data_IF_058296941821
#
_entry.id   IF_058296941821
#
_cell.length_a   1.000
_cell.length_b   1.000
_cell.length_c   1.000
_cell.angle_alpha   90.00
_cell.angle_beta   90.00
_cell.angle_gamma   90.00
#
_symmetry.space_group_name_H-M   'P 1'
#
loop_
_entity.id
_entity.type
_entity.pdbx_description
1 polymer ?
#
# COMPACT_ATOMS: atom_id res chain seq x y z
N UNK A 1 -53.14 27.53 -42.44
CA UNK A 1 -51.99 28.18 -42.09
C UNK A 1 -50.81 27.03 -41.44
N UNK A 2 -49.99 26.21 -41.77
CA UNK A 2 -48.86 25.95 -41.08
C UNK A 2 -48.84 24.81 -40.03
N UNK A 3 -49.22 23.29 -40.35
CA UNK A 3 -48.96 22.78 -39.42
C UNK A 3 -47.50 22.75 -39.59
N UNK A 4 -46.21 22.97 -38.78
CA UNK A 4 -45.26 22.66 -38.64
C UNK A 4 -45.12 20.92 -38.38
N UNK A 5 -43.66 20.41 -39.44
CA UNK A 5 -43.54 18.99 -39.02
C UNK A 5 -42.22 19.24 -38.91
N UNK A 6 -42.19 18.99 -37.03
CA UNK A 6 -41.23 18.49 -36.39
C UNK A 6 -40.58 17.22 -36.75
N UNK A 7 -39.27 17.46 -37.80
CA UNK A 7 -38.52 15.50 -37.33
C UNK A 7 -37.96 15.64 -36.70
N UNK A 8 -38.06 14.81 -35.31
CA UNK A 8 -37.02 14.42 -34.38
C UNK A 8 -35.94 13.47 -35.03
N UNK A 9 -34.80 14.06 -35.61
CA UNK A 9 -33.79 13.12 -35.62
C UNK A 9 -33.17 11.98 -34.64
N UNK A 10 -34.08 11.01 -34.46
CA UNK A 10 -33.09 10.45 -33.25
C UNK A 10 -31.68 10.47 -33.41
N UNK A 11 -30.75 11.22 -33.23
CA UNK A 11 -29.30 10.71 -33.41
C UNK A 11 -29.44 9.82 -32.32
N UNK A 12 -29.30 8.29 -32.74
CA UNK A 12 -28.61 6.90 -31.92
C UNK A 12 -26.66 7.33 -31.68
N UNK A 13 -26.56 7.67 -30.64
CA UNK A 13 -25.95 7.33 -29.89
C UNK A 13 -25.30 5.95 -29.19
N UNK A 14 -24.67 5.45 -29.91
CA UNK A 14 -24.28 4.07 -29.17
C UNK A 14 -23.26 4.61 -28.58
N UNK A 15 -23.88 4.94 -26.91
CA UNK A 15 -22.78 4.54 -26.25
C UNK A 15 -22.30 3.19 -26.11
N UNK A 16 -21.10 2.85 -26.40
CA UNK A 16 -20.99 1.53 -26.79
C UNK A 16 -20.18 1.41 -25.20
N UNK A 17 -21.39 1.36 -23.90
CA UNK A 17 -20.86 1.12 -22.89
C UNK A 17 -20.04 -0.56 -22.49
N UNK A 18 -18.87 0.33 -23.10
CA UNK A 18 -17.72 -1.17 -22.90
C UNK A 18 -17.71 -1.31 -21.36
N UNK A 19 -18.50 -2.11 -20.57
CA UNK A 19 -18.62 -2.20 -19.46
C UNK A 19 -16.76 -3.60 -19.02
N UNK A 20 -15.89 -3.15 -19.03
CA UNK A 20 -14.71 -4.03 -18.77
C UNK A 20 -15.59 -5.43 -17.72
N UNK A 21 -15.71 -6.14 -18.53
CA UNK A 21 -15.68 -7.56 -18.21
C UNK A 21 -14.58 -7.85 -17.36
N UNK A 22 -13.90 -8.17 -16.08
CA UNK A 22 -12.72 -8.47 -15.76
C UNK A 22 -12.68 -10.11 -16.10
N UNK A 23 -11.79 -10.40 -16.76
CA UNK A 23 -11.30 -11.64 -16.77
C UNK A 23 -11.36 -12.51 -15.49
N UNK A 24 -11.01 -13.65 -14.92
CA UNK A 24 -11.49 -14.44 -13.65
C UNK A 24 -9.76 -13.98 -13.43
N UNK A 25 -9.85 -14.18 -12.44
CA UNK A 25 -7.94 -13.78 -11.29
C UNK A 25 -7.72 -15.01 -12.40
N UNK A 26 -8.06 -15.98 -12.02
CA UNK A 26 -6.93 -17.46 -12.40
C UNK A 26 -6.62 -17.76 -13.87
N UNK A 27 -7.09 -16.85 -14.94
CA UNK A 27 -7.19 -16.83 -15.85
C UNK A 27 -5.82 -15.66 -15.91
N UNK A 28 -5.42 -14.67 -15.62
CA UNK A 28 -4.64 -13.55 -15.81
C UNK A 28 -3.27 -14.55 -14.64
N UNK A 29 -3.70 -14.65 -13.71
CA UNK A 29 -2.45 -15.26 -12.79
C UNK A 29 -2.81 -16.95 -12.63
N UNK A 30 -2.47 -17.71 -13.20
CA UNK A 30 -2.17 -19.29 -12.78
C UNK A 30 -2.25 -19.80 -11.83
N UNK A 31 -0.90 -19.06 -11.15
CA UNK A 31 -0.73 -19.03 -9.97
C UNK A 31 -1.04 -17.58 -8.62
N UNK A 32 -2.01 -17.94 -7.99
CA UNK A 32 -2.52 -16.90 -7.28
C UNK A 32 -2.91 -17.67 -5.68
N UNK A 33 -3.36 -16.65 -4.99
CA UNK A 33 -3.91 -16.77 -3.47
C UNK A 33 -4.88 -17.93 -3.32
N UNK A 34 -5.49 -18.13 -3.70
CA UNK A 34 -6.83 -19.33 -3.80
C UNK A 34 -5.67 -20.67 -4.41
N UNK A 35 -4.31 -20.85 -4.61
CA UNK A 35 -4.08 -21.91 -5.75
C UNK A 35 -3.32 -22.48 -4.28
N UNK A 36 -3.28 -23.89 -4.10
CA UNK A 36 -2.95 -25.09 -3.21
C UNK A 36 -1.31 -24.76 -2.92
N UNK A 37 -0.49 -24.65 -4.06
CA UNK A 37 0.79 -24.02 -4.17
C UNK A 37 1.53 -22.87 -3.72
N UNK A 38 0.50 -21.71 -3.30
CA UNK A 38 0.80 -20.59 -2.63
C UNK A 38 0.86 -20.82 -1.57
N UNK A 39 0.69 -21.94 -1.17
CA UNK A 39 1.25 -21.97 1.02
C UNK A 39 2.20 -22.78 0.71
N UNK A 40 2.69 -23.01 -0.16
CA UNK A 40 4.32 -23.73 -0.62
C UNK A 40 5.11 -23.08 -0.56
N UNK A 41 4.95 -21.68 -1.13
CA UNK A 41 6.15 -20.97 -0.96
C UNK A 41 6.40 -20.19 0.32
N UNK A 42 7.91 -20.15 0.25
CA UNK A 42 8.82 -19.87 1.58
C UNK A 42 9.44 -18.50 1.60
N UNK A 43 9.79 -17.76 0.47
CA UNK A 43 10.22 -16.35 0.39
C UNK A 43 8.90 -15.48 -0.98
N UNK A 44 9.17 -13.88 -0.36
CA UNK A 44 8.16 -13.17 -1.09
C UNK A 44 8.79 -13.66 -2.59
N UNK A 45 10.19 -13.66 -2.79
CA UNK A 45 10.50 -13.59 -4.18
C UNK A 45 9.83 -14.78 -4.98
N UNK A 46 9.56 -15.73 -4.47
CA UNK A 46 8.91 -17.17 -5.00
C UNK A 46 7.58 -16.41 -5.28
N UNK A 47 7.20 -16.14 -4.39
CA UNK A 47 5.40 -15.43 -4.49
C UNK A 47 5.71 -14.34 -5.90
N UNK A 48 6.75 -13.27 -5.94
CA UNK A 48 6.80 -12.32 -6.68
C UNK A 48 6.97 -13.96 -8.46
N UNK A 49 8.17 -14.39 -8.33
CA UNK A 49 7.92 -15.02 -9.53
C UNK A 49 7.16 -15.74 -10.05
N UNK A 50 6.11 -16.44 -9.07
CA UNK A 50 4.78 -17.25 -9.33
C UNK A 50 3.90 -16.37 -10.46
N UNK A 51 4.12 -15.06 -10.35
CA UNK A 51 2.96 -13.75 -10.44
C UNK A 51 3.46 -13.23 -12.17
N UNK A 52 4.81 -13.52 -12.18
CA UNK A 52 5.83 -13.12 -13.62
C UNK A 52 4.63 -12.86 -14.79
N UNK A 53 4.67 -12.29 -15.48
CA UNK A 53 4.41 -12.37 -16.42
C UNK A 53 5.08 -11.51 -17.89
N UNK A 54 4.96 -12.34 -18.81
CA UNK A 54 6.45 -12.21 -19.93
C UNK A 54 5.65 -10.82 -20.66
N UNK A 55 7.04 -10.37 -20.88
CA UNK A 55 7.18 -8.76 -21.46
C UNK A 55 6.70 -8.66 -22.69
N UNK A 56 6.57 -9.92 -23.64
CA UNK A 56 5.89 -9.75 -24.63
C UNK A 56 4.53 -10.18 -24.92
N UNK A 57 4.03 -10.64 -23.69
CA UNK A 57 2.82 -10.83 -23.29
C UNK A 57 2.11 -9.31 -23.03
N UNK A 58 3.09 -8.58 -22.28
CA UNK A 58 2.76 -7.00 -21.42
C UNK A 58 2.15 -5.98 -22.55
N UNK A 59 3.38 -6.07 -24.00
CA UNK A 59 3.49 -5.61 -24.69
C UNK A 59 1.98 -5.42 -25.80
N UNK A 60 1.07 -6.82 -25.67
CA UNK A 60 0.54 -7.44 -26.76
C UNK A 60 -0.96 -6.90 -25.83
N UNK A 61 -0.69 -6.40 -24.93
CA UNK A 61 -2.40 -5.97 -23.77
C UNK A 61 -2.80 -4.40 -23.93
N UNK A 62 -4.04 -4.66 -24.01
CA UNK A 62 -4.12 -2.83 -24.39
C UNK A 62 -3.85 -2.14 -22.70
N UNK A 63 -4.32 -1.01 -22.58
CA UNK A 63 -4.38 -0.27 -21.53
C UNK A 63 -5.42 -1.02 -20.31
N UNK A 64 -6.39 -0.90 -20.80
CA UNK A 64 -7.28 -1.33 -20.09
C UNK A 64 -7.35 -3.09 -19.63
N UNK A 65 -6.85 -3.79 -20.56
CA UNK A 65 -6.69 -5.03 -19.90
C UNK A 65 -4.89 -5.35 -19.14
N UNK A 66 -4.20 -4.25 -19.58
CA UNK A 66 -2.89 -4.22 -18.15
C UNK A 66 -3.55 -3.51 -16.69
N UNK A 67 -4.58 -2.64 -16.78
CA UNK A 67 -5.22 -2.26 -15.99
C UNK A 67 -5.52 -3.78 -14.70
N UNK A 68 -6.68 -4.36 -15.46
CA UNK A 68 -7.27 -5.77 -15.10
C UNK A 68 -5.93 -6.60 -14.19
N UNK A 69 -4.90 -6.48 -15.17
CA UNK A 69 -3.63 -7.37 -14.58
C UNK A 69 -3.15 -6.97 -13.39
N UNK A 70 -3.32 -5.70 -13.53
CA UNK A 70 -2.72 -4.93 -12.18
C UNK A 70 -3.32 -4.86 -10.85
N UNK A 71 -5.11 -4.50 -10.91
CA UNK A 71 -6.29 -4.72 -9.96
C UNK A 71 -5.98 -6.36 -9.50
N UNK A 72 -5.80 -7.01 -10.84
CA UNK A 72 -5.92 -8.64 -9.92
C UNK A 72 -4.14 -9.60 -9.78
N UNK A 73 -3.70 -8.08 -9.38
CA UNK A 73 -2.04 -8.85 -9.29
C UNK A 73 -2.06 -9.74 -7.77
N UNK A 74 -1.61 -10.31 -7.62
CA UNK A 74 -1.95 -11.52 -6.58
C UNK A 74 -1.18 -10.84 -4.91
N UNK A 75 -0.23 -10.12 -5.39
CA UNK A 75 0.21 -9.30 -4.25
C UNK A 75 0.35 -8.29 -4.51
N UNK A 76 -1.28 -7.21 -5.12
CA UNK A 76 -1.38 -5.77 -4.86
C UNK A 76 -0.88 -5.17 -3.55
N UNK A 77 -1.61 -6.00 -2.39
CA UNK A 77 -1.98 -5.58 -1.09
C UNK A 77 -0.30 -5.26 -0.56
N UNK A 78 0.76 -5.70 -1.00
CA UNK A 78 1.82 -5.06 -0.78
C UNK A 78 2.24 -3.43 -0.65
N UNK A 79 1.56 -2.70 -1.91
CA UNK A 79 1.38 -1.53 -2.15
C UNK A 79 0.98 -0.20 -0.64
N UNK A 80 0.30 -1.19 -0.01
CA UNK A 80 -0.07 -0.46 1.11
C UNK A 80 0.75 -0.83 2.28
N UNK A 81 1.80 -1.46 2.35
CA UNK A 81 2.39 -1.94 3.09
C UNK A 81 3.58 -0.97 4.15
N UNK A 82 3.62 0.20 3.31
CA UNK A 82 4.79 1.28 2.86
C UNK A 82 4.49 2.79 4.10
N UNK A 83 5.40 3.37 4.45
CA UNK A 83 5.07 4.75 4.90
C UNK A 83 4.78 5.59 4.45
N UNK A 84 4.29 5.73 2.64
CA UNK A 84 3.64 6.39 1.65
C UNK A 84 3.20 5.55 0.74
N UNK A 85 1.93 6.05 0.46
CA UNK A 85 1.44 5.09 -0.83
C UNK A 85 2.47 5.31 -2.25
N UNK A 86 3.08 6.43 -2.07
CA UNK A 86 4.14 6.65 -3.16
C UNK A 86 5.15 5.45 -3.26
N UNK A 87 5.89 5.66 -2.28
CA UNK A 87 6.37 4.22 -1.67
C UNK A 87 6.07 2.81 -2.39
N UNK A 88 4.85 2.83 -1.89
CA UNK A 88 4.18 1.66 -2.49
C UNK A 88 4.22 0.71 -3.37
N UNK A 89 3.78 2.01 -4.50
CA UNK A 89 3.57 1.89 -5.69
C UNK A 89 4.89 1.87 -6.85
N UNK A 90 5.36 2.58 -5.99
CA UNK A 90 7.11 2.22 -6.43
C UNK A 90 7.99 0.71 -6.05
N UNK A 91 7.72 0.49 -4.99
CA UNK A 91 8.07 -0.99 -4.48
C UNK A 91 7.26 -2.10 -5.11
N UNK A 92 5.87 -2.13 -5.88
CA UNK A 92 5.39 -2.68 -6.53
C UNK A 92 5.43 -3.06 -7.47
N UNK A 93 5.83 -1.70 -8.14
CA UNK A 93 5.87 -1.55 -9.74
C UNK A 93 7.65 -2.30 -10.32
N UNK A 94 8.39 -2.55 -9.37
CA UNK A 94 9.75 -2.80 -9.11
C UNK A 94 9.68 -4.68 -9.23
N UNK A 95 8.71 -5.02 -9.17
CA UNK A 95 8.18 -6.15 -9.36
C UNK A 95 7.09 -6.85 -10.01
N UNK A 96 5.94 -6.17 -10.10
CA UNK A 96 4.85 -6.39 -10.91
C UNK A 96 4.87 -5.42 -12.45
N UNK A 97 5.52 -6.52 -13.32
CA UNK A 97 5.54 -6.14 -14.47
C UNK A 97 4.04 -4.92 -15.74
N UNK A 98 3.10 -6.04 -15.11
CA UNK A 98 1.97 -5.32 -15.78
C UNK A 98 1.62 -3.98 -15.03
N UNK A 99 2.19 -3.58 -13.84
CA UNK A 99 2.25 -2.17 -13.34
C UNK A 99 2.66 -1.33 -13.81
N UNK A 100 4.66 -1.82 -13.89
CA UNK A 100 5.74 -0.91 -14.77
C UNK A 100 4.81 -0.79 -16.04
N UNK A 101 4.32 -2.05 -16.79
CA UNK A 101 3.98 -1.57 -18.38
C UNK A 101 3.19 -0.08 -18.45
N UNK A 102 1.90 -0.68 -17.34
CA UNK A 102 0.87 0.49 -17.23
C UNK A 102 1.09 1.82 -17.10
N UNK A 103 1.79 2.01 -16.46
CA UNK A 103 2.35 3.63 -15.92
C UNK A 103 3.38 4.19 -17.30
N UNK A 104 3.51 3.68 -18.26
CA UNK A 104 4.55 3.82 -19.09
C UNK A 104 3.75 4.42 -20.46
N UNK A 105 2.44 4.05 -20.44
CA UNK A 105 1.27 4.19 -21.30
C UNK A 105 0.88 5.60 -21.85
N UNK A 106 0.95 6.15 -22.91
CA UNK A 106 0.40 7.32 -23.12
C UNK A 106 -0.87 7.78 -22.80
N UNK A 107 -1.89 7.14 -22.66
CA UNK A 107 -3.46 6.98 -22.94
C UNK A 107 -3.92 6.45 -20.87
N UNK A 108 -2.92 5.80 -20.12
CA UNK A 108 -2.83 5.25 -18.51
C UNK A 108 -3.96 6.41 -18.19
N UNK A 109 -3.74 7.78 -18.07
CA UNK A 109 -4.60 8.75 -17.27
C UNK A 109 -5.98 8.84 -17.62
N UNK A 110 -6.15 8.20 -19.10
CA UNK A 110 -7.98 8.49 -19.54
C UNK A 110 -8.28 7.06 -19.15
N UNK A 111 -7.41 6.41 -19.52
CA UNK A 111 -8.43 5.11 -19.18
C UNK A 111 -8.61 4.75 -17.83
N UNK A 112 -7.71 4.75 -16.73
CA UNK A 112 -7.84 4.73 -15.25
C UNK A 112 -9.28 5.97 -14.84
N UNK A 113 -9.27 6.99 -15.23
CA UNK A 113 -10.06 8.08 -15.00
C UNK A 113 -11.61 7.18 -15.53
N UNK A 114 -11.47 7.11 -17.07
CA UNK A 114 -12.74 7.02 -17.14
C UNK A 114 -13.83 5.15 -16.34
N UNK A 115 -12.67 4.51 -16.00
CA UNK A 115 -12.69 3.27 -15.48
C UNK A 115 -13.05 3.27 -14.02
N UNK A 116 -12.52 4.02 -13.40
CA UNK A 116 -12.88 4.89 -12.08
C UNK A 116 -14.15 5.60 -11.98
N UNK A 117 -14.58 6.36 -12.98
CA UNK A 117 -15.77 7.43 -13.18
C UNK A 117 -16.73 5.90 -13.11
N UNK A 118 -16.86 4.86 -13.85
CA UNK A 118 -17.76 4.35 -14.68
C UNK A 118 -18.01 3.48 -13.56
N UNK A 119 -17.28 2.58 -12.92
CA UNK A 119 -16.91 1.38 -11.28
C UNK A 119 -17.00 2.14 -10.53
N UNK A 120 -16.47 2.97 -9.71
CA UNK A 120 -16.11 3.09 -8.39
C UNK A 120 -17.36 4.09 -8.05
N UNK A 121 -17.65 5.07 -9.06
CA UNK A 121 -19.29 5.82 -8.47
C UNK A 121 -20.00 4.94 -8.04
N UNK A 122 -20.55 4.56 -9.56
CA UNK A 122 -21.67 3.31 -8.91
C UNK A 122 -21.81 2.88 -8.03
N UNK A 123 -20.40 1.87 -7.41
CA UNK A 123 -20.22 1.22 -5.80
C UNK A 123 -20.52 2.47 -4.68
N UNK A 124 -19.99 3.55 -5.35
CA UNK A 124 -20.28 4.63 -4.03
C UNK A 124 -22.29 4.99 -3.42
N UNK A 125 -22.57 5.46 -4.52
CA UNK A 125 -23.82 5.47 -4.85
C UNK A 125 -25.26 4.46 -3.88
N UNK A 126 -24.35 3.15 -3.80
CA UNK A 126 -25.11 2.03 -3.39
C UNK A 126 -24.21 1.62 -2.29
N UNK A 127 -23.17 2.57 -1.36
CA UNK A 127 -22.57 1.80 -0.45
C UNK A 127 -23.20 1.71 0.73
N UNK A 128 -22.36 0.77 1.33
CA UNK A 128 -23.48 -0.23 2.88
C UNK A 128 -21.98 -0.33 3.63
N UNK A 129 -22.74 0.25 4.88
CA UNK A 129 -20.97 0.79 5.79
C UNK A 129 -21.16 -1.17 6.16
N UNK A 130 -22.19 -2.21 6.27
CA UNK A 130 -21.46 -3.77 6.09
C UNK A 130 -20.70 -4.01 4.90
N UNK A 131 -20.56 -3.57 4.05
CA UNK A 131 -19.48 -3.95 3.06
C UNK A 131 -18.25 -3.25 2.62
N UNK A 132 -17.43 -3.21 3.05
CA UNK A 132 -15.85 -2.22 3.08
C UNK A 132 -16.04 -2.09 1.40
N UNK A 133 -15.43 -1.28 1.07
CA UNK A 133 -14.70 -1.25 -0.26
C UNK A 133 -13.71 -2.05 -0.71
N UNK A 134 -13.23 -2.51 -1.46
CA UNK A 134 -12.27 -3.21 -1.95
C UNK A 134 -10.97 -2.76 -2.11
N UNK A 135 -10.20 -3.56 -1.69
CA UNK A 135 -8.48 -3.15 -2.28
C UNK A 135 -8.06 -2.57 -3.26
N UNK A 136 -8.65 -3.18 -4.50
CA UNK A 136 -8.70 -2.49 -5.76
C UNK A 136 -9.29 -1.42 -6.14
N UNK A 137 -10.22 -0.83 -5.21
CA UNK A 137 -10.89 0.51 -5.27
C UNK A 137 -9.52 1.48 -4.99
N UNK A 138 -9.19 1.07 -3.60
CA UNK A 138 -7.68 1.94 -3.32
C UNK A 138 -6.84 2.07 -3.95
N UNK A 139 -6.51 1.03 -4.97
CA UNK A 139 -5.59 0.84 -5.47
C UNK A 139 -5.65 1.59 -6.58
N UNK A 140 -6.94 1.88 -7.16
CA UNK A 140 -7.08 2.26 -8.82
C UNK A 140 -6.89 4.09 -7.83
N UNK A 141 -7.51 4.38 -6.99
CA UNK A 141 -7.62 5.75 -6.65
C UNK A 141 -6.02 6.26 -6.12
N UNK A 142 -4.84 5.58 -5.61
CA UNK A 142 -3.74 5.91 -5.15
C UNK A 142 -2.87 5.49 -6.70
N UNK A 143 -3.28 5.09 -7.91
CA UNK A 143 -2.19 4.76 -9.03
C UNK A 143 -2.54 6.32 -9.57
N UNK A 144 -4.37 6.42 -9.71
CA UNK A 144 -4.81 7.61 -10.29
C UNK A 144 -3.63 9.10 -9.23
N UNK A 145 -3.87 9.02 -8.35
CA UNK A 145 -3.30 10.22 -7.49
C UNK A 145 -2.13 10.50 -7.55
N UNK A 146 -1.14 8.72 -7.58
CA UNK A 146 0.13 9.33 -7.63
C UNK A 146 0.10 9.89 -9.53
N UNK A 147 -0.25 9.28 -10.68
CA UNK A 147 0.22 10.34 -11.95
C UNK A 147 -0.27 11.97 -11.37
N UNK A 148 -1.24 11.91 -11.20
CA UNK A 148 -1.78 13.44 -10.43
C UNK A 148 -0.63 14.28 -10.10
N UNK A 149 0.09 13.47 -8.76
CA UNK A 149 1.10 14.56 -8.28
C UNK A 149 2.70 14.39 -9.11
N UNK A 150 2.49 13.20 -9.51
CA UNK A 150 4.04 13.23 -10.31
C UNK A 150 3.55 14.11 -11.67
N UNK A 151 2.69 14.63 -11.78
CA UNK A 151 1.85 15.89 -13.40
C UNK A 151 2.24 15.27 -14.07
N UNK A 152 1.81 13.79 -14.47
CA UNK A 152 1.64 12.91 -15.53
C UNK A 152 0.14 13.00 -15.67
N UNK A 153 -0.81 13.41 -15.67
CA UNK A 153 -2.33 13.81 -15.66
C UNK A 153 -2.45 15.16 -16.69
N UNK A 154 -1.80 15.29 -18.05
CA UNK A 154 -2.28 16.27 -18.68
C UNK A 154 -3.82 16.46 -18.76
N UNK A 155 -3.65 17.66 -19.77
CA UNK A 155 -5.02 18.78 -19.79
C UNK A 155 -5.89 17.48 -20.99
N UNK A 156 -7.08 17.63 -20.84
CA UNK A 156 -8.23 18.06 -19.69
C UNK A 156 -8.60 17.01 -18.78
N UNK A 157 -7.72 15.59 -19.07
CA UNK A 157 -7.59 14.96 -17.74
C UNK A 157 -7.52 14.92 -16.68
N UNK A 158 -6.37 15.93 -16.17
CA UNK A 158 -6.46 16.41 -14.98
C UNK A 158 -7.50 17.80 -14.46
N UNK A 159 -7.79 18.21 -15.28
CA UNK A 159 -9.24 19.35 -15.04
C UNK A 159 -10.49 18.44 -14.43
N UNK A 160 -10.55 17.07 -15.32
CA UNK A 160 -11.56 16.35 -14.73
C UNK A 160 -11.17 15.80 -14.08
N UNK A 161 -9.66 14.56 -13.42
CA UNK A 161 -9.92 14.25 -12.55
C UNK A 161 -9.93 15.47 -10.94
N UNK A 162 -9.73 16.87 -11.45
CA UNK A 162 -9.70 17.25 -10.26
C UNK A 162 -11.09 17.64 -9.61
N UNK A 163 -12.31 18.38 -10.69
CA UNK A 163 -13.09 18.70 -10.67
C UNK A 163 -13.94 17.28 -9.60
N UNK A 164 -13.54 16.35 -10.12
CA UNK A 164 -13.86 14.64 -9.38
C UNK A 164 -13.78 14.80 -8.29
N UNK A 165 -12.62 15.39 -8.09
CA UNK A 165 -12.05 14.81 -6.27
C UNK A 165 -12.61 16.27 -5.71
N UNK A 166 -12.77 17.64 -5.91
CA UNK A 166 -12.57 18.41 -5.74
C UNK A 166 -14.32 18.25 -4.22
N UNK A 167 -15.28 18.26 -4.41
CA UNK A 167 -16.37 17.87 -4.44
C UNK A 167 -16.19 16.93 -2.54
N UNK A 168 -15.49 15.79 -2.67
CA UNK A 168 -15.51 14.85 -1.60
C UNK A 168 -13.92 14.95 -0.81
N UNK A 169 -13.12 15.97 -1.59
CA UNK A 169 -12.12 17.12 -0.60
C UNK A 169 -12.60 17.78 0.19
N UNK A 170 -13.77 18.58 -0.25
CA UNK A 170 -14.51 19.85 0.44
C UNK A 170 -15.74 18.86 1.98
N UNK A 171 -16.00 17.58 1.55
CA UNK A 171 -16.55 16.88 2.74
C UNK A 171 -15.79 16.67 4.09
N UNK A 172 -14.46 15.97 3.41
CA UNK A 172 -13.26 15.09 3.96
C UNK A 172 -12.86 16.61 5.10
N UNK A 173 -12.62 18.05 4.57
CA UNK A 173 -11.87 18.53 4.94
C UNK A 173 -13.25 19.63 5.95
N UNK A 174 -14.18 19.29 6.28
CA UNK A 174 -15.56 20.09 7.17
C UNK A 174 -15.86 19.42 8.38
N UNK A 175 -15.12 18.28 9.11
CA UNK A 175 -15.33 18.06 10.40
C UNK A 175 -16.21 17.16 10.63
N UNK A 176 -16.55 16.41 10.53
CA UNK A 176 -17.33 15.20 11.18
C UNK A 176 -16.27 13.82 10.92
N UNK A 177 -16.19 12.67 12.05
CA UNK A 177 -15.70 11.48 11.42
C UNK A 177 -16.94 10.76 10.94
N UNK A 178 -17.29 11.27 10.68
CA UNK A 178 -19.04 10.02 9.89
C UNK A 178 -19.57 10.71 8.72
N UNK A 179 -18.38 10.78 7.72
CA UNK A 179 -19.00 10.54 6.04
C UNK A 179 -18.09 10.32 5.46
N UNK A 180 -18.38 9.63 3.88
CA UNK A 180 -18.32 8.07 3.69
C UNK A 180 -17.59 7.66 3.52
N UNK A 181 -16.15 7.44 4.10
CA UNK A 181 -15.29 5.77 4.94
C UNK A 181 -14.25 5.91 3.54
N UNK A 182 -14.32 6.25 2.45
CA UNK A 182 -13.75 5.56 1.05
C UNK A 182 -13.36 5.96 -0.16
N UNK A 183 -13.99 7.18 -0.82
CA UNK A 183 -14.08 8.11 -1.71
C UNK A 183 -13.04 9.55 -1.77
N UNK A 184 -11.92 9.01 -1.90
CA UNK A 184 -10.98 10.74 -1.55
C UNK A 184 -10.22 10.53 -0.66
N UNK A 185 -10.19 9.51 -0.58
CA UNK A 185 -9.48 9.57 1.02
C UNK A 185 -7.90 8.91 1.17
N UNK A 186 -7.59 8.50 -0.07
CA UNK A 186 -6.29 8.08 -1.08
C UNK A 186 -5.56 9.38 -1.84
N UNK A 187 -6.58 10.15 -2.16
CA UNK A 187 -5.94 11.37 -3.13
C UNK A 187 -5.78 12.46 -1.66
N UNK A 188 -6.85 12.29 -0.59
CA UNK A 188 -6.11 12.93 0.49
C UNK A 188 -4.79 12.99 1.20
N UNK A 189 -4.78 11.45 1.75
CA UNK A 189 -3.32 11.01 2.04
C UNK A 189 -2.30 11.17 1.19
N UNK A 190 -2.36 11.36 -0.40
CA UNK A 190 -1.20 12.19 -1.12
C UNK A 190 -0.59 13.23 -1.24
N UNK A 191 -2.20 14.16 -1.16
CA UNK A 191 -2.19 15.58 -1.20
C UNK A 191 -1.03 15.96 -0.22
N UNK A 192 -0.85 15.87 0.81
CA UNK A 192 -0.08 16.85 2.16
C UNK A 192 -0.67 17.49 2.72
N UNK A 193 -1.74 17.87 1.93
CA UNK A 193 -3.11 18.50 2.32
C UNK A 193 -3.32 18.05 4.13
N UNK A 194 -2.65 18.75 5.26
CA UNK A 194 -2.84 18.57 6.75
C UNK A 194 -3.98 18.21 6.78
N UNK A 195 -4.68 17.01 6.66
CA UNK A 195 -5.28 16.78 8.28
C UNK A 195 -4.14 16.97 9.28
N UNK A 196 -4.92 17.94 10.21
CA UNK A 196 -4.10 18.01 11.14
C UNK A 196 -3.75 17.34 11.94
N UNK A 197 -2.74 16.24 11.83
CA UNK A 197 -2.15 15.38 12.25
C UNK A 197 -0.90 15.88 13.50
N UNK A 198 -0.52 17.38 13.11
CA UNK A 198 0.02 17.94 13.85
C UNK A 198 -0.43 18.42 15.22
N UNK A 199 -1.82 17.86 15.38
CA UNK A 199 -2.23 17.95 16.64
C UNK A 199 -2.27 16.46 17.38
N UNK A 200 -2.29 15.27 17.07
CA UNK A 200 -1.97 14.12 17.13
C UNK A 200 -0.54 14.09 17.53
N UNK A 201 0.52 13.99 17.10
CA UNK A 201 1.57 13.95 17.40
C UNK A 201 2.50 14.66 17.73
N UNK A 202 3.47 14.48 18.80
CA UNK A 202 4.62 15.61 19.62
C UNK A 202 6.16 15.27 19.56
N UNK A 203 6.95 15.67 19.01
CA UNK A 203 8.27 15.38 19.17
C UNK A 203 8.84 15.16 19.92
N UNK A 204 9.85 14.13 20.61
CA UNK A 204 10.61 13.94 21.88
C UNK A 204 11.96 12.91 20.95
N UNK A 205 12.32 12.50 22.43
CA UNK A 205 13.71 11.57 21.99
C UNK A 205 13.80 10.89 23.05
N UNK A 206 14.06 9.50 22.53
CA UNK A 206 14.41 8.21 23.23
C UNK A 206 16.10 8.12 22.94
N UNK A 207 16.55 6.92 24.34
CA UNK A 207 17.86 7.17 23.84
C UNK A 207 18.10 5.33 23.62
N UNK A 208 19.33 5.32 23.11
CA UNK A 208 19.72 3.82 22.55
C UNK A 208 20.39 3.44 24.19
N UNK A 209 20.72 1.94 24.15
CA UNK A 209 21.30 1.78 25.19
C UNK A 209 22.76 2.32 25.46
N UNK A 210 23.49 2.62 25.05
CA UNK A 210 24.90 3.57 25.30
C UNK A 210 24.61 5.14 25.23
N UNK A 211 23.45 5.53 24.94
CA UNK A 211 22.99 7.12 25.53
C UNK A 211 22.88 8.30 24.53
N UNK A 212 22.92 7.26 23.35
CA UNK A 212 22.61 8.28 21.97
C UNK A 212 21.34 8.85 21.83
N UNK A 213 20.87 9.83 21.62
CA UNK A 213 19.46 10.87 21.46
C UNK A 213 19.01 10.39 20.20
N UNK A 214 18.11 9.39 19.97
CA UNK A 214 17.01 9.43 18.83
C UNK A 214 15.55 10.11 18.51
N UNK A 215 15.69 10.96 17.48
CA UNK A 215 14.27 11.56 17.67
C UNK A 215 13.14 10.78 17.38
N UNK A 216 11.96 10.78 18.00
CA UNK A 216 10.60 10.43 17.69
C UNK A 216 9.21 10.98 17.72
N UNK A 217 8.75 10.58 17.24
CA UNK A 217 6.93 11.36 17.31
C UNK A 217 6.13 10.23 18.17
N UNK A 218 5.82 11.03 19.44
CA UNK A 218 4.69 10.11 20.51
C UNK A 218 3.23 10.72 19.35
N UNK A 219 2.66 9.40 19.64
CA UNK A 219 1.20 9.42 18.54
C UNK A 219 0.45 9.50 19.88
N UNK A 220 -0.62 9.75 19.71
CA UNK A 220 -1.88 10.46 20.76
C UNK A 220 -3.22 9.70 19.36
N UNK A 221 -3.26 8.71 18.42
CA UNK A 221 -3.58 7.96 17.40
C UNK A 221 -5.08 7.51 18.73
N UNK A 222 -6.25 7.26 17.97
CA UNK A 222 -6.88 6.35 18.81
C UNK A 222 -6.65 5.39 17.52
N UNK A 223 -7.04 4.02 18.66
CA UNK A 223 -7.70 2.89 17.27
C UNK A 223 -8.90 3.08 16.75
N UNK A 224 -9.89 3.34 17.41
CA UNK A 224 -11.27 3.73 16.60
C UNK A 224 -11.21 5.01 15.48
N UNK A 225 -9.96 5.54 15.40
CA UNK A 225 -9.53 6.25 14.15
C UNK A 225 -9.17 5.38 13.11
N UNK A 226 -9.03 4.08 13.39
CA UNK A 226 -8.88 2.91 12.58
C UNK A 226 -9.75 2.49 10.92
N UNK A 227 -9.16 2.86 9.74
CA UNK A 227 -9.76 3.64 8.58
C UNK A 227 -10.18 2.39 8.24
N UNK A 228 -11.28 2.03 7.21
CA UNK A 228 -11.50 1.14 6.23
C UNK A 228 -10.36 0.31 5.42
N UNK A 229 -9.35 1.54 5.24
CA UNK A 229 -8.27 0.93 4.65
C UNK A 229 -7.16 0.09 5.26
N UNK A 230 -7.17 0.47 6.63
CA UNK A 230 -5.86 -0.79 7.33
C UNK A 230 -6.95 -2.09 7.99
N UNK A 231 -8.01 -2.07 7.98
CA UNK A 231 -8.84 -3.20 8.32
C UNK A 231 -8.90 -4.30 6.93
N UNK A 232 -9.00 -3.59 5.55
CA UNK A 232 -9.26 -4.28 4.56
C UNK A 232 -8.01 -4.79 4.68
N UNK A 233 -6.75 -4.01 4.16
CA UNK A 233 -5.19 -3.95 4.13
C UNK A 233 -4.89 -5.51 5.28
N UNK A 234 -5.32 -5.50 6.26
CA UNK A 234 -5.15 -6.62 7.20
C UNK A 234 -5.73 -7.83 6.79
N UNK A 235 -7.23 -7.90 6.19
CA UNK A 235 -7.36 -8.86 5.95
C UNK A 235 -7.17 -10.12 4.59
N UNK A 236 -6.36 -8.51 3.40
CA UNK A 236 -6.40 -9.19 2.24
C UNK A 236 -4.71 -9.60 2.60
N UNK A 237 -3.81 -9.08 3.44
CA UNK A 237 -2.67 -9.41 4.07
C UNK A 237 -2.82 -11.08 4.53
N UNK A 238 -3.77 -11.23 5.66
CA UNK A 238 -4.12 -12.71 5.76
C UNK A 238 -3.91 -13.47 4.78
N UNK A 239 -5.29 -13.44 3.39
CA UNK A 239 -5.14 -14.16 2.37
C UNK A 239 -4.26 -14.23 1.83
N UNK A 240 -2.96 -13.08 1.63
CA UNK A 240 -2.10 -13.23 0.56
C UNK A 240 -0.89 -13.73 1.06
N UNK A 241 -0.54 -14.18 2.48
CA UNK A 241 0.43 -14.16 3.14
C UNK A 241 -0.13 -15.75 4.38
N UNK A 242 -0.14 -16.84 3.80
CA UNK A 242 -0.41 -17.92 4.52
C UNK A 242 0.17 -18.40 5.67
N UNK A 243 1.39 -18.37 5.18
CA UNK A 243 2.42 -18.70 6.07
C UNK A 243 3.46 -17.90 7.41
N UNK A 244 2.41 -16.13 7.18
CA UNK A 244 2.75 -15.84 8.54
C UNK A 244 1.34 -15.91 9.38
N UNK A 245 1.59 -15.55 10.44
CA UNK A 245 0.56 -15.34 11.57
C UNK A 245 0.33 -14.11 12.18
N UNK A 246 -0.87 -13.34 12.58
CA UNK A 246 -1.40 -12.06 13.46
C UNK A 246 -0.82 -12.03 14.91
N UNK A 247 -0.19 -11.61 15.41
CA UNK A 247 0.15 -10.85 16.42
C UNK A 247 -0.47 -10.30 17.18
N UNK A 248 -1.21 -8.72 16.63
CA UNK A 248 -1.96 -7.60 17.09
C UNK A 248 -2.75 -7.07 15.41
N UNK A 249 -4.01 -6.46 15.71
CA UNK A 249 -4.29 -5.70 14.48
C UNK A 249 -3.65 -4.79 13.92
N UNK A 250 -3.71 -4.11 13.36
CA UNK A 250 -3.54 -3.05 12.40
C UNK A 250 -3.20 -1.49 13.57
N UNK A 251 -2.32 -0.89 13.28
CA UNK A 251 -2.38 0.59 14.21
C UNK A 251 -1.47 1.20 13.62
N UNK A 252 -1.49 2.71 13.88
CA UNK A 252 -0.79 3.86 13.53
C UNK A 252 -0.19 4.37 14.67
N UNK A 253 -0.59 3.60 15.77
CA UNK A 253 0.13 4.55 17.35
C UNK A 253 1.59 4.02 17.30
N UNK A 254 2.67 2.89 16.27
CA UNK A 254 3.81 2.90 16.25
C UNK A 254 4.46 2.19 14.70
N UNK A 255 5.38 2.17 14.37
CA UNK A 255 6.11 1.31 13.23
C UNK A 255 6.92 0.63 13.56
N UNK A 256 7.43 0.00 12.60
CA UNK A 256 8.64 -1.13 12.77
C UNK A 256 9.56 -0.78 13.68
N UNK A 257 10.38 0.27 13.12
CA UNK A 257 11.58 0.79 14.06
C UNK A 257 11.05 0.70 15.24
N UNK A 258 10.30 1.39 15.49
CA UNK A 258 9.58 1.66 17.03
C UNK A 258 9.73 0.37 17.74
N UNK A 259 8.76 -0.35 17.14
CA UNK A 259 8.89 -2.22 17.48
C UNK A 259 9.90 -2.44 17.88
N UNK A 260 10.93 -2.74 16.85
CA UNK A 260 11.98 -3.48 17.02
C UNK A 260 13.16 -2.82 18.06
N UNK A 261 13.34 -1.13 17.82
CA UNK A 261 15.00 -1.15 18.63
C UNK A 261 14.28 -0.27 19.77
N UNK A 262 13.47 -0.20 20.04
CA UNK A 262 12.31 0.94 21.57
C UNK A 262 11.09 -0.03 22.23
N UNK A 263 10.33 -0.40 21.79
CA UNK A 263 9.09 -0.61 22.12
C UNK A 263 8.88 -2.43 22.85
N UNK A 264 9.80 -3.21 22.02
CA UNK A 264 10.16 -4.47 22.67
C UNK A 264 11.04 -4.26 24.11
N UNK A 265 11.35 -3.36 24.71
CA UNK A 265 11.75 -3.12 25.91
C UNK A 265 10.61 -1.97 26.91
N UNK A 266 9.57 -1.66 26.48
CA UNK A 266 8.63 -0.67 27.03
C UNK A 266 7.14 -0.66 26.16
N UNK A 267 6.08 -0.43 27.10
CA UNK A 267 5.19 -0.05 26.49
C UNK A 267 4.83 1.21 26.32
N UNK A 268 5.60 1.97 25.73
CA UNK A 268 5.78 3.33 25.02
C UNK A 268 4.95 3.68 23.78
N UNK A 269 4.20 4.35 23.31
CA UNK A 269 3.77 3.74 21.93
C UNK A 269 4.46 4.92 21.11
N UNK A 270 5.19 4.75 20.14
CA UNK A 270 5.98 5.93 19.38
C UNK A 270 6.12 5.79 17.66
N UNK A 271 6.31 6.74 17.49
CA UNK A 271 7.08 6.29 15.66
C UNK A 271 8.15 7.07 15.63
N UNK A 272 9.12 5.89 15.08
CA UNK A 272 10.71 6.46 15.08
C UNK A 272 11.10 6.27 13.83
N UNK A 273 11.18 7.12 12.94
CA UNK A 273 11.57 7.71 10.80
C UNK A 273 13.13 6.80 11.03
N UNK A 274 13.86 6.99 12.20
CA UNK A 274 15.65 6.90 11.66
C UNK A 274 15.90 5.82 12.92
N UNK A 275 16.13 4.54 12.52
CA UNK A 275 16.79 3.51 13.70
C UNK A 275 18.74 3.69 14.13
N UNK A 276 18.91 4.63 12.74
CA UNK A 276 20.23 4.81 12.45
C UNK A 276 21.15 4.44 13.97
N UNK A 277 20.92 5.19 14.78
CA UNK A 277 21.47 5.43 16.26
C UNK A 277 22.01 4.00 17.03
N UNK A 278 20.90 3.50 17.15
CA UNK A 278 21.23 1.67 17.36
C UNK A 278 21.89 1.00 17.01
N UNK A 279 22.08 0.87 15.49
CA UNK A 279 22.88 -0.04 14.91
C UNK A 279 24.16 0.27 14.80
N UNK A 280 24.72 1.88 14.70
CA UNK A 280 25.89 2.25 15.04
C UNK A 280 26.77 3.08 16.03
N UNK A 281 26.43 3.30 16.29
CA UNK A 281 26.77 3.71 18.24
C UNK A 281 27.50 3.02 19.02
N UNK A 282 27.39 1.72 18.98
CA UNK A 282 27.86 0.85 20.02
C UNK A 282 26.79 -0.11 20.10
N UNK A 283 25.41 0.09 20.69
CA UNK A 283 24.00 -0.67 21.24
C UNK A 283 24.24 -1.79 20.85
N UNK A 284 24.19 -1.91 19.39
CA UNK A 284 24.36 -3.22 18.74
C UNK A 284 25.37 -3.37 17.98
N UNK A 285 25.44 -4.59 17.54
CA UNK A 285 27.00 -4.53 16.50
C UNK A 285 25.91 -6.16 15.46
N UNK A 286 26.26 -5.96 14.06
CA UNK A 286 26.17 -6.74 13.05
C UNK A 286 26.57 -7.96 13.40
N UNK A 287 25.54 -8.66 12.72
CA UNK A 287 25.92 -10.32 13.68
C UNK A 287 25.54 -11.39 12.22
N UNK A 288 26.00 -12.62 12.61
CA UNK A 288 25.91 -13.54 11.69
C UNK A 288 23.76 -13.89 11.91
N UNK A 289 23.10 -13.94 11.35
CA UNK A 289 21.57 -14.36 11.26
C UNK A 289 21.62 -15.54 12.73
N UNK A 290 22.41 -16.40 12.81
CA UNK A 290 21.88 -17.72 13.93
C UNK A 290 22.01 -16.30 15.55
N UNK A 291 22.51 -15.55 15.03
CA UNK A 291 23.14 -14.93 16.72
C UNK A 291 22.60 -13.72 16.81
N UNK A 292 21.43 -13.25 15.50
CA UNK A 292 20.57 -12.04 15.74
C UNK A 292 19.37 -11.66 16.63
N UNK A 293 19.01 -10.71 17.10
CA UNK A 293 18.25 -10.53 17.71
C UNK A 293 16.95 -9.61 17.06
N UNK A 294 17.60 -8.62 16.30
CA UNK A 294 17.35 -7.73 15.36
C UNK A 294 17.13 -7.95 13.91
N UNK A 295 16.52 -7.61 13.09
CA UNK A 295 16.68 -7.34 11.73
C UNK A 295 16.57 -6.34 11.01
N UNK A 296 17.25 -5.71 10.21
CA UNK A 296 16.90 -4.49 9.45
C UNK A 296 16.90 -4.84 7.72
N UNK A 297 16.00 -4.45 7.17
CA UNK A 297 15.88 -4.63 5.89
C UNK A 297 16.35 -3.47 5.10
N UNK A 298 17.02 -3.49 4.16
CA UNK A 298 17.83 -2.08 3.52
C UNK A 298 17.36 -2.22 2.57
N UNK A 299 16.32 -0.64 2.36
CA UNK A 299 15.91 -0.73 0.73
C UNK A 299 17.00 0.63 0.05
N UNK A 300 18.39 0.54 0.44
CA UNK A 300 19.58 1.66 -0.35
C UNK A 300 19.65 0.80 -1.46
N UNK A 301 19.32 2.03 -2.55
CA UNK A 301 19.18 1.83 -4.33
C UNK A 301 17.93 0.78 -4.33
N UNK A 302 16.72 0.60 -4.23
CA UNK A 302 15.60 0.99 -4.86
C UNK A 302 15.16 2.22 -4.71
N UNK A 303 14.02 2.03 -5.43
CA UNK A 303 13.39 3.60 -6.58
C UNK A 303 12.61 4.48 -5.14
N UNK A 304 12.56 3.35 -4.03
CA UNK A 304 11.38 4.04 -2.66
C UNK A 304 11.81 3.91 -1.56
N UNK A 305 11.12 4.16 -0.42
CA UNK A 305 11.89 4.45 1.14
C UNK A 305 11.16 2.98 1.49
N UNK A 306 12.30 1.39 1.85
CA UNK A 306 11.07 0.70 2.52
C UNK A 306 11.55 -0.02 3.40
N UNK A 307 13.02 0.81 3.98
CA UNK A 307 13.53 -0.15 4.99
C UNK A 307 12.41 -0.43 5.98
N UNK A 308 12.84 -1.95 6.74
CA UNK A 308 11.86 -2.65 7.53
C UNK A 308 12.77 -2.96 8.86
N UNK A 309 12.40 -3.08 9.78
CA UNK A 309 12.89 -3.57 11.13
C UNK A 309 11.57 -4.90 11.94
N UNK A 310 12.82 -5.52 12.41
CA UNK A 310 11.78 -6.61 13.03
C UNK A 310 13.05 -7.55 14.33
N UNK A 311 12.18 -7.84 15.04
CA UNK A 311 12.42 -8.54 16.13
C UNK A 311 12.89 -10.66 16.00
N UNK A 312 13.89 -10.50 16.01
CA UNK A 312 13.96 -12.65 15.80
C UNK A 312 13.71 -12.71 17.01
N UNK A 313 12.86 -13.87 17.14
CA UNK A 313 12.63 -14.90 18.19
C UNK A 313 13.07 -16.12 17.96
N UNK A 314 12.96 -17.18 19.24
CA UNK A 314 14.37 -17.99 19.16
C UNK A 314 12.94 -19.34 18.06
N UNK A 315 12.82 -19.28 17.30
CA UNK A 315 12.28 -20.18 15.97
C UNK A 315 13.24 -19.64 15.20
N UNK A 316 14.32 -18.78 14.48
CA UNK A 316 14.08 -17.83 13.48
C UNK A 316 12.86 -17.59 12.38
N UNK A 317 11.96 -17.13 13.49
CA UNK A 317 11.06 -16.27 13.04
C UNK A 317 11.16 -14.82 13.48
N UNK A 318 11.06 -13.42 12.54
CA UNK A 318 10.79 -12.54 12.76
C UNK A 318 9.20 -12.06 13.38
N UNK A 319 9.11 -11.05 14.22
CA UNK A 319 8.05 -10.47 14.57
C UNK A 319 8.69 -8.92 14.07
N UNK A 320 7.33 -8.41 13.24
CA UNK A 320 7.66 -6.80 12.61
C UNK A 320 5.74 -6.22 12.01
N UNK A 321 6.36 -4.95 12.24
CA UNK A 321 4.64 -4.42 12.20
C UNK A 321 4.78 -4.15 10.45
N UNK A 322 3.48 -4.39 9.97
CA UNK A 322 3.77 -4.45 7.92
C UNK A 322 2.84 -3.06 8.05
N UNK A 323 3.82 -1.92 7.92
CA UNK A 323 3.00 -0.57 7.45
C UNK A 323 2.06 -0.06 7.73
N UNK A 324 0.78 0.43 7.61
CA UNK A 324 -0.38 0.43 7.61
C UNK A 324 -0.95 -0.39 8.94
N UNK A 325 -0.57 -2.01 7.79
CA UNK A 325 -1.69 -3.14 8.71
C UNK A 325 -0.85 -3.76 9.95
N UNK A 326 -1.03 -4.72 10.48
CA UNK A 326 -0.93 -5.63 11.66
C UNK A 326 0.75 -5.83 12.36
N UNK A 327 0.65 -6.57 13.57
CA UNK A 327 2.18 -6.85 13.57
C UNK A 327 2.11 -8.48 13.58
N UNK A 328 2.80 -8.73 12.78
CA UNK A 328 3.28 -10.14 12.22
C UNK A 328 4.36 -10.78 12.70
N UNK A 329 3.88 -12.09 12.64
CA UNK A 329 4.97 -13.09 12.75
C UNK A 329 5.25 -13.87 11.78
N UNK A 330 6.32 -13.64 11.10
CA UNK A 330 6.84 -14.55 9.68
C UNK A 330 8.54 -14.98 9.12
N UNK A 331 8.48 -15.76 8.59
CA UNK A 331 10.00 -15.74 8.24
C UNK A 331 10.82 -14.95 6.99
N UNK A 332 11.91 -14.82 7.90
CA UNK A 332 12.77 -13.52 7.33
C UNK A 332 12.77 -13.07 5.63
N UNK A 333 12.37 -14.17 5.01
CA UNK A 333 12.30 -13.88 3.81
C UNK A 333 10.62 -13.80 3.58
N UNK A 334 10.18 -13.88 4.45
CA UNK A 334 8.53 -13.80 3.87
C UNK A 334 7.87 -12.73 4.29
N UNK A 335 7.92 -11.87 4.19
CA UNK A 335 7.18 -10.26 4.14
C UNK A 335 7.85 -9.14 3.03
N UNK A 336 6.69 -8.27 2.62
CA UNK A 336 7.04 -7.68 1.45
C UNK A 336 7.49 -6.64 1.51
N UNK A 337 8.71 -7.42 2.20
CA UNK A 337 10.23 -6.05 2.44
C UNK A 337 11.43 -6.74 1.68
N UNK A 338 10.91 -8.02 1.60
CA UNK A 338 12.03 -8.99 1.34
C UNK A 338 12.19 -8.92 -0.32
N UNK A 339 13.60 -8.06 -0.62
CA UNK A 339 13.50 -8.37 -2.43
C UNK A 339 14.93 -8.70 -2.84
N UNK A 340 15.93 -9.22 -1.38
CA UNK A 340 17.03 -9.88 -1.50
C UNK A 340 18.09 -10.67 -0.47
N UNK A 341 18.41 -11.41 -0.61
CA UNK A 341 19.35 -11.66 0.46
C UNK A 341 20.22 -10.58 1.02
N UNK A 342 21.19 -9.79 0.33
CA UNK A 342 22.07 -8.80 0.16
C UNK A 342 21.45 -7.35 1.19
N UNK A 343 19.85 -7.52 1.35
CA UNK A 343 19.34 -6.14 1.78
C UNK A 343 19.20 -6.58 3.55
N UNK A 344 19.65 -7.71 3.77
CA UNK A 344 19.75 -7.92 5.03
C UNK A 344 20.47 -7.83 5.97
N UNK A 345 20.43 -7.03 7.58
CA UNK A 345 21.69 -6.85 8.04
C UNK A 345 21.19 -7.45 9.36
N UNK A 346 21.70 -8.23 10.63
CA UNK A 346 21.19 -8.91 11.64
C UNK A 346 22.26 -7.74 12.98
N UNK A 347 21.32 -8.13 14.04
CA UNK A 347 21.86 -7.06 15.19
C UNK A 347 21.83 -7.52 16.30
N UNK A 348 22.70 -7.67 17.22
CA UNK A 348 22.85 -8.48 18.51
C UNK A 348 23.12 -7.02 19.50
N UNK A 349 22.48 -7.00 20.68
CA UNK A 349 23.09 -5.90 21.94
C UNK A 349 24.31 -6.23 22.01
N UNK A 350 25.20 -5.13 22.45
CA UNK A 350 26.18 -5.56 23.24
C UNK A 350 26.42 -4.99 24.66
N UNK A 351 26.32 -6.25 25.51
CA UNK A 351 26.88 -5.80 26.95
C UNK A 351 27.86 -5.34 27.52
N UNK A 352 27.77 -4.02 28.04
CA UNK A 352 29.30 -3.57 28.70
C UNK A 352 29.36 -3.85 29.81
#
# INVERSE_FOLDING_TARGET
MKKLICTLSAVLCCFCSSHLVFADNAFLYPVNRDSSIWKEFSSHLDMIEACDVSVEKLNDLTTEELLQYVLEYPLLVDMFLFDSLEDGILALREHCGSLAELLEREDVSTILFDFYEQNIVVSYANYNEADPCDLKDYALEGILSYLYFKGELKNPEKDKFLSFMEPEISVCLSDSLSLPKTKGCIYKQMSNEQVDLTKKEALDVVYTPVGTPVSIRRTNYDDADHESLAREAEKEMLRTYPNASKIASATYQYNCHAYAWYQSLTNILVWMENPWSYMHDGSYAAVSYSQGEKIYYDANGASYKGDHSGNITSSSAVISKWGIGPLMRHAHTYCPYYTGAEILTYYKRVHY
#
